data_IF_290029812746
#
_entry.id   IF_290029812746
#
_cell.length_a   1.000
_cell.length_b   1.000
_cell.length_c   1.000
_cell.angle_alpha   90.00
_cell.angle_beta   90.00
_cell.angle_gamma   90.00
#
_symmetry.space_group_name_H-M   'P 1'
#
loop_
_entity.id
_entity.type
_entity.pdbx_description
1 polymer ?
#
# COMPACT_ATOMS: atom_id res chain seq x y z
N UNK A 1 75.20 -5.97 24.44
CA UNK A 1 74.52 -6.99 23.47
C UNK A 1 73.39 -7.43 24.27
N UNK A 2 72.11 -6.63 24.24
CA UNK A 2 71.12 -7.19 24.53
C UNK A 2 70.36 -8.28 24.01
N UNK A 3 70.93 -9.73 24.57
CA UNK A 3 69.86 -10.55 24.16
C UNK A 3 68.55 -10.53 24.62
N UNK A 4 67.39 -10.44 23.52
CA UNK A 4 66.10 -11.27 24.36
C UNK A 4 65.44 -12.18 23.70
N UNK A 5 65.72 -12.88 25.03
CA UNK A 5 65.01 -14.18 24.97
C UNK A 5 63.59 -14.01 24.58
N UNK A 6 63.21 -15.00 23.79
CA UNK A 6 61.68 -15.06 23.33
C UNK A 6 61.31 -16.18 24.67
N UNK A 7 60.15 -15.23 25.33
CA UNK A 7 59.76 -16.50 26.36
C UNK A 7 59.26 -17.26 25.68
N UNK A 8 59.85 -18.78 26.23
CA UNK A 8 58.95 -19.98 25.63
C UNK A 8 57.90 -20.60 26.93
N UNK A 9 56.50 -19.97 26.55
CA UNK A 9 55.37 -20.43 26.75
C UNK A 9 54.55 -21.59 26.33
N UNK A 10 54.51 -22.93 25.99
CA UNK A 10 53.93 -23.64 25.17
C UNK A 10 52.59 -23.74 25.98
N UNK A 11 51.93 -23.47 25.39
CA UNK A 11 50.67 -23.65 26.14
C UNK A 11 49.65 -24.98 26.62
N UNK A 12 48.91 -24.79 27.99
CA UNK A 12 48.80 -26.44 28.42
C UNK A 12 47.42 -27.07 27.63
N UNK A 13 47.54 -27.49 27.43
CA UNK A 13 46.37 -28.69 26.90
C UNK A 13 45.14 -28.18 27.53
N UNK A 14 44.67 -27.31 28.80
CA UNK A 14 43.87 -26.68 29.48
C UNK A 14 43.27 -25.41 28.62
N UNK A 15 44.58 -24.89 28.79
CA UNK A 15 44.43 -23.88 28.45
C UNK A 15 43.67 -23.59 26.65
N UNK A 16 44.23 -24.48 25.95
CA UNK A 16 43.60 -24.51 24.54
C UNK A 16 42.41 -24.99 24.56
N UNK A 17 41.89 -26.08 25.41
CA UNK A 17 40.51 -26.20 25.65
C UNK A 17 39.53 -25.06 26.35
N UNK A 18 39.85 -24.78 26.58
CA UNK A 18 39.01 -23.41 27.30
C UNK A 18 39.38 -22.26 26.20
N UNK A 19 40.44 -22.15 25.08
CA UNK A 19 40.01 -21.04 24.37
C UNK A 19 39.61 -21.41 23.17
N UNK A 20 39.45 -22.91 23.04
CA UNK A 20 38.34 -23.33 22.29
C UNK A 20 36.87 -23.31 22.43
N UNK A 21 36.88 -23.37 23.73
CA UNK A 21 35.10 -22.97 24.27
C UNK A 21 34.67 -21.86 24.05
N UNK A 22 35.62 -21.15 24.53
CA UNK A 22 34.83 -19.72 24.39
C UNK A 22 34.91 -19.35 23.09
N UNK A 23 36.15 -19.46 22.03
CA UNK A 23 35.51 -19.60 20.59
C UNK A 23 34.41 -19.93 20.01
N UNK A 24 34.10 -21.05 20.29
CA UNK A 24 32.76 -21.53 20.04
C UNK A 24 31.42 -20.67 20.52
N UNK A 25 31.72 -20.37 21.64
CA UNK A 25 30.46 -19.33 21.77
C UNK A 25 30.48 -17.77 21.42
N UNK A 26 31.42 -16.98 21.36
CA UNK A 26 32.09 -16.18 20.37
C UNK A 26 30.88 -16.26 18.88
N UNK A 27 31.50 -17.79 18.28
CA UNK A 27 30.90 -17.80 16.82
C UNK A 27 29.47 -17.78 16.92
N UNK A 28 28.97 -18.77 18.34
CA UNK A 28 27.59 -19.22 18.13
C UNK A 28 26.79 -17.54 18.55
N UNK A 29 27.06 -17.09 19.10
CA UNK A 29 26.85 -15.80 19.57
C UNK A 29 26.71 -14.50 18.18
N UNK A 30 27.79 -14.22 17.65
CA UNK A 30 28.11 -13.89 16.49
C UNK A 30 27.20 -14.23 15.44
N UNK A 31 26.97 -15.56 15.19
CA UNK A 31 25.86 -16.17 14.04
C UNK A 31 24.49 -15.81 14.62
N UNK A 32 24.05 -15.69 15.65
CA UNK A 32 23.45 -15.09 16.19
C UNK A 32 22.24 -13.89 15.87
N UNK A 33 23.71 -13.20 15.94
CA UNK A 33 23.67 -11.50 16.01
C UNK A 33 23.33 -10.95 14.41
N UNK A 34 24.15 -12.03 13.95
CA UNK A 34 23.87 -11.40 12.43
C UNK A 34 22.52 -12.25 11.66
N UNK A 35 22.32 -13.33 11.88
CA UNK A 35 20.85 -13.72 11.40
C UNK A 35 19.70 -12.92 12.15
N UNK A 36 19.77 -12.53 13.35
CA UNK A 36 18.79 -11.33 13.94
C UNK A 36 18.68 -10.31 12.96
N UNK A 37 20.11 -9.62 12.90
CA UNK A 37 20.54 -8.08 11.70
C UNK A 37 19.67 -8.83 10.39
N UNK A 38 20.16 -10.08 9.83
CA UNK A 38 19.37 -10.15 8.66
C UNK A 38 18.44 -9.98 8.49
N UNK A 39 17.83 -10.94 9.24
CA UNK A 39 15.89 -10.32 9.49
C UNK A 39 15.56 -9.63 9.99
N UNK A 40 16.10 -8.62 10.44
CA UNK A 40 15.68 -7.25 10.57
C UNK A 40 15.47 -6.43 9.31
N UNK A 41 17.09 -6.77 8.60
CA UNK A 41 17.23 -6.35 7.51
C UNK A 41 16.12 -6.47 5.95
N UNK A 42 15.83 -7.23 6.06
CA UNK A 42 14.63 -7.98 5.23
C UNK A 42 13.29 -7.53 5.86
N UNK A 43 12.96 -7.19 6.49
CA UNK A 43 12.06 -6.61 7.08
C UNK A 43 11.90 -5.10 6.72
N UNK A 44 13.30 -4.44 7.20
CA UNK A 44 12.91 -2.96 7.01
C UNK A 44 12.93 -2.70 5.78
N UNK A 45 13.27 -3.60 5.03
CA UNK A 45 13.64 -3.36 3.05
C UNK A 45 11.80 -3.55 2.85
N UNK A 46 11.15 -4.14 3.31
CA UNK A 46 10.12 -4.88 3.24
C UNK A 46 9.20 -3.93 3.41
N UNK A 47 9.28 -3.13 4.64
CA UNK A 47 8.53 -1.98 5.06
C UNK A 47 8.48 -0.86 4.36
N UNK A 48 9.31 -0.64 3.48
CA UNK A 48 10.28 0.43 2.96
C UNK A 48 9.93 0.76 1.90
N UNK A 49 9.70 -0.67 1.00
CA UNK A 49 9.23 -0.71 -0.29
C UNK A 49 7.56 -0.97 0.12
N UNK A 50 6.78 -1.10 1.26
CA UNK A 50 5.50 -0.97 1.17
C UNK A 50 5.08 1.09 1.18
N UNK A 51 6.01 1.61 1.80
CA UNK A 51 5.78 2.83 2.41
C UNK A 51 5.79 3.41 1.09
N UNK A 52 6.79 3.56 0.45
CA UNK A 52 7.15 4.04 -1.46
C UNK A 52 6.04 3.69 -2.05
N UNK A 53 4.77 2.91 -1.78
CA UNK A 53 3.82 2.30 -2.31
C UNK A 53 2.31 3.53 -2.02
N UNK A 54 2.18 2.79 -0.88
CA UNK A 54 1.43 3.40 0.08
C UNK A 54 1.31 4.72 -0.02
N UNK A 55 2.32 5.28 0.83
CA UNK A 55 2.04 6.74 1.22
C UNK A 55 1.51 7.86 -0.15
N UNK A 56 2.27 7.82 -1.34
CA UNK A 56 1.49 8.41 -3.08
C UNK A 56 0.28 8.21 -2.85
N UNK A 57 0.16 7.04 -2.86
CA UNK A 57 -1.41 6.24 -2.83
C UNK A 57 -2.44 6.98 -2.57
N UNK A 58 -1.99 7.07 -1.20
CA UNK A 58 -2.91 7.70 -0.10
C UNK A 58 -3.41 9.09 0.03
N UNK A 59 -1.93 9.57 -0.52
CA UNK A 59 -2.09 11.27 -0.80
C UNK A 59 -3.20 11.66 -1.80
N UNK A 60 -3.25 10.70 -3.23
CA UNK A 60 -3.72 11.02 -4.09
C UNK A 60 -4.96 10.83 -4.00
N UNK A 61 -5.62 9.94 -3.15
CA UNK A 61 -6.73 9.57 -2.90
C UNK A 61 -7.48 9.99 -1.72
N UNK A 62 -6.89 10.49 -0.64
CA UNK A 62 -7.55 11.27 0.29
C UNK A 62 -7.86 12.58 -0.45
N UNK A 63 -6.90 13.08 -0.94
CA UNK A 63 -7.33 14.76 -1.39
C UNK A 63 -8.70 14.45 -2.85
N UNK A 64 -8.80 13.26 -3.28
CA UNK A 64 -10.03 12.99 -3.88
C UNK A 64 -10.97 13.08 -3.44
N UNK A 65 -11.06 11.73 -2.61
CA UNK A 65 -12.26 11.42 -1.55
C UNK A 65 -12.75 12.53 -0.78
N UNK A 66 -12.07 13.57 -0.10
CA UNK A 66 -12.18 14.59 0.41
C UNK A 66 -13.20 15.48 0.08
N UNK A 67 -12.65 16.10 -1.33
CA UNK A 67 -13.50 16.78 -2.23
C UNK A 67 -14.44 15.98 -3.49
N UNK A 68 -15.09 15.08 -2.47
CA UNK A 68 -16.48 13.82 -3.05
C UNK A 68 -17.64 15.00 -2.34
N UNK A 69 -18.11 14.96 -3.27
CA UNK A 69 -19.76 15.71 -3.31
C UNK A 69 -20.89 15.06 -3.76
N UNK A 70 -21.44 14.51 -2.80
CA UNK A 70 -23.07 13.94 -2.61
C UNK A 70 -24.04 14.73 -3.52
N UNK A 71 -24.26 16.07 -3.38
CA UNK A 71 -24.94 16.92 -3.85
C UNK A 71 -25.18 16.23 -5.66
N UNK A 72 -24.37 16.75 -6.30
CA UNK A 72 -24.08 15.77 -7.51
C UNK A 72 -24.30 14.37 -8.07
N UNK A 73 -24.70 13.69 -6.92
CA UNK A 73 -24.99 12.21 -7.44
C UNK A 73 -24.36 11.36 -5.82
N UNK A 74 -25.22 10.37 -5.87
CA UNK A 74 -24.70 8.95 -5.28
C UNK A 74 -22.83 8.85 -5.75
N UNK A 75 -22.05 8.27 -4.84
CA UNK A 75 -20.85 7.33 -5.18
C UNK A 75 -21.60 5.84 -5.27
N UNK A 76 -21.01 5.61 -6.43
CA UNK A 76 -21.76 3.96 -6.83
C UNK A 76 -21.00 2.99 -7.05
N UNK A 77 -20.70 1.87 -6.43
CA UNK A 77 -20.01 0.71 -7.03
C UNK A 77 -20.92 -0.48 -8.23
N UNK A 78 -19.88 -0.43 -9.13
CA UNK A 78 -20.22 -1.45 -10.44
C UNK A 78 -19.54 -3.04 -9.72
N UNK A 79 -20.59 -4.23 -10.09
CA UNK A 79 -19.47 -5.20 -9.56
C UNK A 79 -19.79 -6.01 -10.83
N UNK A 80 -19.13 -7.33 -10.81
CA UNK A 80 -19.36 -8.26 -11.77
C UNK A 80 -19.85 -9.45 -11.13
N UNK A 81 -20.15 -10.67 -11.87
CA UNK A 81 -20.84 -11.89 -11.51
C UNK A 81 -20.43 -12.29 -10.38
N UNK A 82 -19.19 -12.18 -10.05
CA UNK A 82 -18.13 -13.09 -8.95
C UNK A 82 -18.81 -12.19 -7.83
N UNK A 83 -19.20 -10.98 -7.43
CA UNK A 83 -19.37 -9.79 -6.46
C UNK A 83 -18.25 -8.79 -6.73
N UNK A 84 -16.95 -8.62 -7.32
CA UNK A 84 -15.68 -7.57 -7.13
C UNK A 84 -16.48 -6.55 -7.91
N UNK A 85 -15.73 -5.70 -7.20
CA UNK A 85 -15.70 -4.10 -7.87
C UNK A 85 -15.11 -4.14 -8.97
N UNK A 86 -15.69 -3.72 -10.11
CA UNK A 86 -14.93 -3.46 -11.09
C UNK A 86 -14.77 -2.09 -11.58
N UNK A 87 -16.06 -1.29 -11.20
CA UNK A 87 -15.08 0.16 -11.22
C UNK A 87 -16.40 0.96 -9.64
N UNK A 88 -15.72 2.00 -9.05
CA UNK A 88 -16.39 3.21 -8.58
C UNK A 88 -16.37 4.23 -9.24
N UNK A 89 -17.45 4.70 -9.63
CA UNK A 89 -17.82 6.09 -9.54
C UNK A 89 -18.47 7.03 -8.57
N UNK A 90 -17.89 8.82 -8.80
CA UNK A 90 -18.08 9.60 -7.63
C UNK A 90 -17.78 10.95 -8.37
N UNK A 91 -18.71 12.16 -8.02
CA UNK A 91 -18.48 13.27 -7.90
C UNK A 91 -17.54 13.67 -7.26
N UNK A 92 -16.45 14.95 -7.41
CA UNK A 92 -15.68 15.49 -7.09
C UNK A 92 -15.21 16.88 -7.58
N UNK A 93 -15.15 17.78 -6.64
CA UNK A 93 -14.08 19.06 -7.12
C UNK A 93 -12.91 19.37 -7.45
N UNK A 94 -12.39 18.42 -7.36
CA UNK A 94 -10.57 17.79 -7.21
C UNK A 94 -10.17 17.64 -8.96
N UNK A 95 -10.68 17.93 -9.55
CA UNK A 95 -10.77 17.77 -10.71
C UNK A 95 -8.75 18.21 -11.62
N UNK A 96 -8.59 16.76 -12.43
CA UNK A 96 -6.89 17.21 -12.73
C UNK A 96 -6.75 17.74 -14.10
N UNK A 97 -7.67 17.67 -15.20
CA UNK A 97 -7.87 18.29 -16.39
C UNK A 97 -8.83 19.04 -16.41
N UNK A 98 -9.66 19.66 -15.91
CA UNK A 98 -10.96 20.35 -15.80
C UNK A 98 -11.03 21.04 -14.38
N UNK A 99 -11.47 22.50 -14.99
CA UNK A 99 -11.93 23.55 -13.84
C UNK A 99 -13.44 23.05 -13.46
N UNK A 100 -14.03 22.65 -12.14
CA UNK A 100 -15.02 23.27 -11.45
C UNK A 100 -15.70 21.75 -10.90
N UNK A 101 -16.58 20.44 -11.35
CA UNK A 101 -17.05 19.15 -10.86
C UNK A 101 -16.99 18.68 -11.95
N UNK A 102 -16.22 17.43 -11.64
CA UNK A 102 -16.28 16.00 -12.67
C UNK A 102 -16.97 14.98 -12.00
N UNK A 103 -17.35 14.27 -12.91
CA UNK A 103 -17.36 12.47 -12.94
C UNK A 103 -16.39 12.10 -13.04
N UNK A 104 -15.91 11.23 -11.72
CA UNK A 104 -14.69 10.11 -11.69
C UNK A 104 -15.64 9.14 -11.66
N UNK A 105 -14.29 8.01 -12.53
CA UNK A 105 -14.74 7.10 -12.42
C UNK A 105 -13.37 6.45 -12.19
N UNK A 106 -13.12 5.39 -10.64
CA UNK A 106 -12.29 4.78 -10.37
C UNK A 106 -12.49 3.11 -10.33
N UNK A 107 -11.25 2.70 -11.62
CA UNK A 107 -11.00 1.11 -12.02
C UNK A 107 -9.72 0.36 -12.23
N UNK A 108 -9.92 -0.91 -12.06
CA UNK A 108 -8.89 -1.91 -12.50
C UNK A 108 -8.75 -1.98 -13.84
N UNK A 109 -7.54 -1.41 -14.75
CA UNK A 109 -7.85 -1.80 -15.89
C UNK A 109 -6.54 -3.64 -15.66
N UNK A 110 -7.40 -4.64 -16.36
CA UNK A 110 -6.88 -5.73 -16.61
C UNK A 110 -6.83 -6.14 -17.94
N UNK A 111 -5.70 -6.22 -18.61
CA UNK A 111 -4.77 -6.43 -19.58
C UNK A 111 -4.25 -7.89 -19.82
N UNK A 112 -4.58 -8.46 -20.86
CA UNK A 112 -3.64 -10.00 -21.09
C UNK A 112 -2.15 -10.13 -20.82
N UNK A 113 -1.54 -9.16 -21.28
CA UNK A 113 -0.18 -8.75 -21.70
C UNK A 113 0.61 -7.58 -20.42
N UNK A 114 -0.25 -6.52 -19.76
CA UNK A 114 0.08 -5.55 -19.23
C UNK A 114 -0.22 -5.66 -17.74
N UNK A 115 0.84 -4.95 -17.10
CA UNK A 115 0.33 -4.39 -15.45
C UNK A 115 -1.45 -4.36 -15.21
N UNK A 116 -1.53 -5.15 -14.07
CA UNK A 116 -2.64 -4.53 -13.45
C UNK A 116 -2.96 -2.91 -12.81
N UNK A 117 -3.44 -1.84 -13.51
CA UNK A 117 -3.39 -0.36 -13.12
C UNK A 117 -4.47 -0.56 -13.08
N UNK A 118 -4.65 0.61 -11.49
CA UNK A 118 -5.98 1.38 -10.96
C UNK A 118 -5.59 2.74 -11.63
N UNK A 119 -6.84 2.79 -12.55
CA UNK A 119 -7.38 4.02 -13.38
C UNK A 119 -8.45 5.22 -12.84
N UNK A 120 -7.76 6.31 -12.61
CA UNK A 120 -8.53 7.52 -12.61
C UNK A 120 -9.33 7.95 -13.78
N UNK A 121 -10.23 8.04 -14.40
CA UNK A 121 -10.89 8.42 -15.33
C UNK A 121 -11.48 9.66 -14.94
N UNK A 122 -11.78 11.12 -15.55
CA UNK A 122 -12.38 11.67 -15.48
C UNK A 122 -13.27 12.21 -16.43
N UNK A 123 -14.24 13.07 -16.16
CA UNK A 123 -14.93 14.10 -17.24
C UNK A 123 -15.64 14.82 -16.96
N UNK A 124 -15.88 16.22 -17.23
CA UNK A 124 -16.69 16.94 -16.60
C UNK A 124 -17.98 17.04 -17.11
N UNK A 125 -19.13 17.27 -15.45
CA UNK A 125 -20.36 17.33 -15.52
C UNK A 125 -20.97 18.25 -16.44
N UNK A 126 -20.31 19.57 -16.71
CA UNK A 126 -20.81 20.28 -17.37
C UNK A 126 -21.13 21.00 -19.01
N UNK A 127 -20.29 19.72 -19.66
CA UNK A 127 -19.86 19.68 -20.91
C UNK A 127 -21.35 19.69 -21.97
N UNK A 128 -21.22 20.51 -22.49
CA UNK A 128 -22.50 20.53 -23.74
C UNK A 128 -22.07 19.94 -24.68
N UNK A 129 -21.01 19.35 -24.89
CA UNK A 129 -21.32 18.10 -25.85
C UNK A 129 -20.37 16.65 -25.00
N UNK A 130 -20.41 15.36 -25.27
CA UNK A 130 -19.68 13.98 -25.08
C UNK A 130 -18.20 14.34 -24.57
N UNK A 131 -17.99 14.88 -23.79
CA UNK A 131 -16.26 14.59 -23.56
C UNK A 131 -16.04 13.23 -23.49
N UNK A 132 -14.87 12.98 -24.10
CA UNK A 132 -14.30 11.51 -23.57
C UNK A 132 -13.43 11.64 -22.28
N UNK A 133 -13.68 10.53 -21.61
CA UNK A 133 -12.84 10.29 -20.44
C UNK A 133 -11.63 10.70 -20.48
N UNK A 134 -10.73 11.44 -19.37
CA UNK A 134 -9.09 11.74 -19.13
C UNK A 134 -8.86 10.40 -18.36
N UNK A 135 -7.82 9.69 -18.78
CA UNK A 135 -7.25 8.32 -18.10
C UNK A 135 -6.15 9.19 -17.44
N UNK A 136 -6.11 8.97 -16.00
CA UNK A 136 -4.55 9.16 -15.08
C UNK A 136 -4.80 7.46 -14.45
N UNK A 137 -3.24 6.93 -14.54
CA UNK A 137 -2.56 5.89 -14.39
C UNK A 137 -2.45 6.26 -12.94
N UNK A 138 -2.54 5.44 -11.38
CA UNK A 138 -2.20 5.56 -10.74
C UNK A 138 -1.57 4.81 -10.03
N UNK A 139 -1.59 3.57 -10.26
CA UNK A 139 -0.85 2.72 -9.26
C UNK A 139 -0.98 0.90 -10.11
N UNK A 140 0.17 0.47 -10.50
CA UNK A 140 0.30 -0.75 -11.03
C UNK A 140 0.44 -2.09 -10.27
N UNK A 141 -0.45 -1.67 -8.70
CA UNK A 141 0.25 -2.47 -7.52
C UNK A 141 -1.41 -3.28 -6.69
N UNK A 142 -2.28 -2.02 -7.60
CA UNK A 142 -3.41 -2.77 -6.55
C UNK A 142 -4.26 -3.74 -7.80
N UNK A 143 -4.77 -4.57 -6.54
CA UNK A 143 -5.14 -5.87 -7.54
C UNK A 143 -6.97 -5.66 -7.39
N UNK A 144 -7.77 -5.23 -6.48
CA UNK A 144 -9.03 -4.79 -6.12
C UNK A 144 -9.45 -3.99 -5.36
N UNK A 145 -10.75 -3.33 -5.58
CA UNK A 145 -10.94 -2.27 -4.80
C UNK A 145 -12.39 -2.83 -4.17
N UNK A 146 -12.82 -2.15 -2.97
CA UNK A 146 -13.55 -3.02 -2.12
C UNK A 146 -14.69 -1.51 -1.51
N UNK A 147 -15.84 -1.71 -1.78
CA UNK A 147 -16.68 0.02 -0.98
C UNK A 147 -17.45 -0.60 -0.17
N UNK A 148 -17.61 -0.23 1.24
CA UNK A 148 -18.37 -0.44 1.90
C UNK A 148 -18.59 0.50 2.84
N UNK A 149 -20.00 0.92 3.57
CA UNK A 149 -20.77 1.60 4.72
C UNK A 149 -20.87 0.91 5.55
N UNK A 150 -21.00 2.20 6.96
CA UNK A 150 -21.56 1.49 8.05
C UNK A 150 -22.95 0.73 8.42
N UNK A 151 -23.04 -0.19 9.07
CA UNK A 151 -23.77 -1.24 9.26
C UNK A 151 -24.17 -1.27 10.99
N UNK A 152 -25.50 -2.25 11.39
CA UNK A 152 -25.94 -2.41 12.48
C UNK A 152 -24.89 -3.24 13.10
N UNK A 153 -24.22 -4.17 11.87
CA UNK A 153 -23.07 -5.52 12.85
C UNK A 153 -21.50 -4.78 12.39
N UNK A 154 -21.47 -3.89 11.83
CA UNK A 154 -19.91 -3.38 11.70
C UNK A 154 -19.89 -2.64 10.08
N UNK A 155 -19.10 -3.33 9.01
CA UNK A 155 -19.03 -2.54 8.07
C UNK A 155 -19.71 -3.30 6.68
N UNK A 156 -20.24 -2.76 5.46
CA UNK A 156 -21.25 -3.89 4.47
C UNK A 156 -20.66 -3.36 3.49
N UNK A 157 -20.59 -4.30 2.45
CA UNK A 157 -20.83 -3.65 1.36
C UNK A 157 -21.73 -3.24 0.60
N UNK A 158 -21.08 -1.83 0.05
CA UNK A 158 -22.54 -1.50 -0.71
C UNK A 158 -22.40 -1.12 -2.24
N UNK A 159 -23.42 -0.84 -3.16
CA UNK A 159 -23.17 -0.44 -4.43
C UNK A 159 -23.73 0.80 -4.95
N UNK A 160 -24.54 1.69 -3.49
CA UNK A 160 -24.39 2.86 -3.37
C UNK A 160 -24.95 3.36 -2.76
N UNK A 161 -24.08 4.88 -2.13
CA UNK A 161 -24.17 5.64 -1.25
C UNK A 161 -24.28 6.85 -1.44
N UNK A 162 -25.18 7.58 -0.37
CA UNK A 162 -26.18 8.75 -0.83
C UNK A 162 -25.55 9.66 0.09
N UNK A 163 -24.50 9.57 1.00
CA UNK A 163 -24.08 10.45 2.58
C UNK A 163 -23.15 9.46 3.73
N UNK A 164 -22.73 10.14 4.48
CA UNK A 164 -22.48 9.17 5.85
C UNK A 164 -21.06 9.24 5.54
N UNK A 165 -20.50 8.19 6.61
CA UNK A 165 -19.00 7.40 6.29
C UNK A 165 -19.23 6.49 5.90
N UNK A 166 -17.79 6.44 4.46
CA UNK A 166 -17.63 5.41 3.65
C UNK A 166 -16.37 4.74 3.97
N UNK A 167 -16.22 3.70 3.41
CA UNK A 167 -14.59 2.71 3.77
C UNK A 167 -14.73 2.19 2.10
N UNK A 168 -13.45 3.28 1.56
CA UNK A 168 -12.71 2.31 0.68
C UNK A 168 -11.66 1.47 0.65
N UNK A 169 -11.15 0.35 0.22
CA UNK A 169 -10.59 -0.59 0.61
C UNK A 169 -9.78 -0.66 -0.42
N UNK A 170 -8.60 -0.74 -0.89
CA UNK A 170 -7.83 -1.21 -1.79
C UNK A 170 -7.15 -2.23 -1.55
N UNK A 171 -6.77 -3.55 -1.98
CA UNK A 171 -6.22 -4.56 -2.15
C UNK A 171 -4.67 -4.15 -2.75
N UNK A 172 -3.20 -4.14 -2.10
CA UNK A 172 -2.46 -4.07 -2.69
C UNK A 172 -1.05 -5.07 -3.17
N UNK A 173 -0.83 -5.59 -4.42
CA UNK A 173 0.00 -7.06 -4.23
C UNK A 173 1.30 -7.17 -2.85
N UNK A 174 1.49 -7.75 -2.77
CA UNK A 174 2.64 -7.99 -1.61
C UNK A 174 2.57 -6.72 -0.72
N UNK A 175 2.04 -5.88 -0.13
CA UNK A 175 1.73 -5.02 0.72
C UNK A 175 0.94 -5.19 1.85
N UNK A 176 -0.42 -5.36 1.69
CA UNK A 176 -1.75 -5.92 2.25
C UNK A 176 -3.06 -4.51 1.66
N UNK A 177 -3.44 -4.63 2.85
CA UNK A 177 -4.46 -3.35 2.43
C UNK A 177 -4.79 -2.33 2.73
N UNK A 178 -4.56 -1.16 1.75
CA UNK A 178 -5.07 -0.16 2.38
C UNK A 178 -7.01 0.44 2.57
N UNK A 179 -7.16 0.41 4.10
CA UNK A 179 -8.25 1.13 3.70
C UNK A 179 -8.24 2.96 3.92
N UNK A 180 -9.24 3.33 3.16
CA UNK A 180 -9.63 4.92 3.27
C UNK A 180 -11.10 5.35 3.98
N UNK A 181 -11.31 5.83 5.15
CA UNK A 181 -12.69 5.63 5.27
C UNK A 181 -12.80 7.72 5.39
N UNK A 182 -13.83 7.81 4.95
CA UNK A 182 -14.15 9.67 4.15
C UNK A 182 -15.77 9.60 4.92
N UNK A 183 -15.62 10.41 4.99
CA UNK A 183 -17.52 11.08 4.94
C UNK A 183 -17.72 11.92 3.62
N UNK A 184 -18.97 11.50 3.23
CA UNK A 184 -19.28 12.05 1.71
C UNK A 184 -20.03 13.83 2.34
N UNK A 185 -19.67 14.78 1.64
CA UNK A 185 -20.42 15.65 1.93
C UNK A 185 -21.44 15.52 0.86
N UNK A 186 -22.71 16.33 1.61
CA UNK A 186 -23.88 16.35 1.00
C UNK A 186 -24.02 18.32 1.12
#
# INVERSE_FOLDING_TARGET
>A
MRSTKPAKGGFTLLELLIAVALAGIVLTVAYQFFNFVERGGKAAVETSKASNTITPLFYLLLKDLESVNGAYGPLTARRDLDGNVTQITYYTENCYFFKGVCQVKLWILKKEEKPLFLVRSERPINALTATPWKDSFISGKVSSIDLLAPSTDGWKEVNVARGGLIKLILKIKGEGELPLTFKLRT
#
